data_IF_902158121848
#
_entry.id   IF_902158121848
#
_cell.length_a   1.000
_cell.length_b   1.000
_cell.length_c   1.000
_cell.angle_alpha   90.00
_cell.angle_beta   90.00
_cell.angle_gamma   90.00
#
_symmetry.space_group_name_H-M   'P 1'
#
loop_
_entity.id
_entity.type
_entity.pdbx_description
1 polymer ?
#
# COMPACT_ATOMS: atom_id res chain seq x y z
N UNK A 1 1.03 -16.10 -9.19
CA UNK A 1 2.04 -15.41 -8.46
C UNK A 1 0.59 -14.30 -7.88
N UNK A 2 0.58 -14.55 -6.80
CA UNK A 2 -0.33 -13.22 -5.79
C UNK A 2 -0.37 -12.17 -5.67
N UNK A 3 1.51 -11.69 -5.84
CA UNK A 3 1.62 -10.42 -5.82
C UNK A 3 1.28 -9.01 -7.17
N UNK A 4 0.16 -8.32 -6.51
CA UNK A 4 -0.17 -7.44 -7.15
C UNK A 4 0.92 -6.50 -7.70
N UNK A 5 1.05 -5.33 -8.99
CA UNK A 5 1.96 -4.49 -9.15
C UNK A 5 1.31 -3.44 -10.00
N UNK A 6 1.98 -2.46 -9.81
CA UNK A 6 1.71 -0.98 -10.42
C UNK A 6 1.98 -1.49 -12.20
N UNK A 7 0.56 -1.30 -12.90
CA UNK A 7 0.89 -1.50 -13.91
C UNK A 7 1.37 0.14 -15.03
N UNK A 8 1.24 1.01 -14.66
CA UNK A 8 2.14 2.62 -15.06
C UNK A 8 2.68 3.52 -14.26
N UNK A 9 3.11 4.34 -14.11
CA UNK A 9 3.88 5.17 -12.99
C UNK A 9 2.08 5.59 -12.42
N UNK A 10 2.39 5.65 -11.11
CA UNK A 10 1.55 6.51 -10.15
C UNK A 10 1.73 7.01 -8.98
N UNK A 11 0.62 7.60 -8.16
CA UNK A 11 1.33 8.53 -7.40
C UNK A 11 0.36 7.92 -5.66
N UNK A 12 0.50 7.60 -4.84
CA UNK A 12 -0.19 7.58 -3.64
C UNK A 12 -0.82 8.91 -3.00
N UNK A 13 -2.05 9.06 -2.94
CA UNK A 13 -2.26 10.09 -2.05
C UNK A 13 -2.90 10.04 -0.31
N UNK A 14 -2.51 10.80 0.34
CA UNK A 14 -2.46 10.62 1.50
C UNK A 14 -3.11 11.63 1.96
N UNK A 15 -4.16 11.68 2.69
CA UNK A 15 -5.22 12.43 3.79
C UNK A 15 -4.00 12.89 4.38
N UNK A 16 -3.58 14.73 5.35
CA UNK A 16 -3.12 14.95 6.15
C UNK A 16 -3.35 14.38 7.37
N UNK A 17 -4.93 14.41 7.76
CA UNK A 17 -5.48 13.66 9.05
C UNK A 17 -5.07 12.18 9.41
N UNK A 18 -4.28 11.71 8.45
CA UNK A 18 -4.16 10.15 8.47
C UNK A 18 -2.60 9.62 8.64
N UNK A 19 -2.01 11.74 9.22
CA UNK A 19 -0.38 11.70 8.75
C UNK A 19 0.36 11.91 10.07
N UNK A 20 1.31 11.90 10.88
CA UNK A 20 1.57 12.28 12.16
C UNK A 20 1.64 14.22 11.92
N UNK A 21 0.86 14.69 12.72
CA UNK A 21 1.82 16.36 12.57
C UNK A 21 3.01 16.97 12.29
N UNK A 22 3.96 16.25 12.84
CA UNK A 22 4.99 16.71 11.72
C UNK A 22 5.17 17.05 10.18
N UNK A 23 4.16 15.78 9.65
CA UNK A 23 4.21 15.95 8.27
C UNK A 23 3.30 16.67 7.27
N UNK A 24 2.04 17.36 8.30
CA UNK A 24 0.92 17.93 7.65
C UNK A 24 1.44 19.22 6.78
N UNK A 25 3.18 19.37 7.52
CA UNK A 25 3.80 20.25 6.12
C UNK A 25 4.10 20.05 5.01
N UNK A 26 3.92 18.88 5.09
CA UNK A 26 4.44 18.19 3.11
C UNK A 26 2.50 17.77 2.88
N UNK A 27 1.39 18.30 3.18
CA UNK A 27 0.07 18.25 2.24
C UNK A 27 0.09 19.42 1.15
N UNK A 28 -0.15 19.06 -0.02
CA UNK A 28 -0.12 20.17 -0.71
C UNK A 28 -2.20 21.41 -0.35
N UNK A 29 -2.01 22.27 -0.83
CA UNK A 29 -3.24 22.89 -0.76
C UNK A 29 -4.44 22.49 -0.54
N UNK A 30 -4.04 21.26 -1.52
CA UNK A 30 -5.62 20.01 -1.14
C UNK A 30 -5.49 19.23 -0.53
N UNK A 31 -5.16 19.42 0.74
CA UNK A 31 -5.03 18.78 1.85
C UNK A 31 -4.36 17.15 1.95
N UNK A 32 -3.60 17.15 0.73
CA UNK A 32 -2.99 15.79 0.76
C UNK A 32 -1.48 16.03 0.31
N UNK A 33 -0.66 14.74 0.83
CA UNK A 33 0.50 14.56 0.63
C UNK A 33 0.94 13.40 -0.55
N UNK A 34 1.74 13.72 -1.26
CA UNK A 34 1.78 13.15 -2.92
C UNK A 34 2.56 12.05 -2.40
N UNK A 35 2.68 11.06 -2.55
CA UNK A 35 4.26 10.36 -2.75
C UNK A 35 4.25 9.53 -4.09
N UNK A 36 5.36 10.14 -4.43
CA UNK A 36 5.51 9.97 -5.76
C UNK A 36 6.91 10.41 -6.34
N UNK A 37 7.47 9.81 -7.36
CA UNK A 37 6.47 9.20 -8.50
C UNK A 37 6.70 7.28 -8.26
N UNK A 38 5.97 6.37 -8.30
CA UNK A 38 6.50 5.15 -8.08
C UNK A 38 5.99 4.52 -9.99
N UNK A 39 7.56 3.91 -9.61
CA UNK A 39 7.58 2.91 -11.10
C UNK A 39 6.83 2.24 -11.24
N UNK A 40 6.30 1.94 -12.21
CA UNK A 40 5.28 0.69 -12.86
C UNK A 40 6.24 -0.75 -12.33
N UNK A 41 5.42 -1.91 -11.83
CA UNK A 41 6.10 -2.84 -11.53
C UNK A 41 6.10 -2.95 -10.17
N UNK A 42 6.26 -1.71 -9.16
CA UNK A 42 6.48 -1.73 -7.82
C UNK A 42 5.00 -2.69 -7.34
N UNK A 43 5.47 -3.96 -6.37
CA UNK A 43 4.38 -4.06 -5.58
C UNK A 43 3.42 -3.04 -4.78
N UNK A 44 2.27 -3.66 -5.05
CA UNK A 44 1.11 -2.68 -4.54
C UNK A 44 1.17 -3.05 -2.63
N UNK A 45 1.23 -4.44 -2.25
CA UNK A 45 1.30 -4.54 -0.86
C UNK A 45 2.62 -3.86 -0.17
N UNK A 46 3.31 -3.42 -1.21
CA UNK A 46 4.85 -2.56 -0.24
C UNK A 46 4.67 -1.37 0.21
N UNK A 47 3.63 -0.89 -0.13
CA UNK A 47 2.97 0.44 0.35
C UNK A 47 1.64 0.08 1.22
N UNK A 48 0.88 -0.61 0.59
CA UNK A 48 -0.64 -0.70 1.01
C UNK A 48 -0.70 -0.98 2.77
N UNK A 49 0.04 -2.22 3.12
CA UNK A 49 0.73 -3.06 4.41
C UNK A 49 1.55 -2.27 5.25
N UNK A 50 2.06 -1.32 4.86
CA UNK A 50 2.35 -0.12 5.56
C UNK A 50 1.81 0.50 6.69
N UNK A 51 2.01 -0.21 7.85
CA UNK A 51 1.31 0.59 9.42
C UNK A 51 1.39 2.03 9.36
N UNK A 52 0.73 2.91 9.40
CA UNK A 52 1.23 3.77 10.43
C UNK A 52 0.94 3.59 11.64
N UNK A 53 1.55 2.60 11.95
CA UNK A 53 1.78 2.62 13.68
C UNK A 53 3.38 3.51 14.27
N UNK A 54 2.44 4.66 14.78
CA UNK A 54 3.99 5.58 15.08
C UNK A 54 4.58 5.11 16.06
N UNK A 55 4.76 3.71 15.97
CA UNK A 55 5.44 2.48 17.04
C UNK A 55 6.94 2.54 16.88
N UNK A 56 7.08 2.50 15.83
CA UNK A 56 8.41 2.31 14.44
C UNK A 56 8.54 3.63 13.95
N UNK A 57 8.23 5.04 14.16
CA UNK A 57 8.12 6.21 13.70
C UNK A 57 9.18 6.36 13.29
N UNK A 58 10.22 5.91 14.19
CA UNK A 58 11.94 6.55 13.48
C UNK A 58 11.96 6.01 12.54
N UNK A 59 11.61 4.64 11.56
CA UNK A 59 12.38 4.26 10.85
C UNK A 59 10.96 4.78 9.85
N UNK A 60 9.90 4.98 9.94
CA UNK A 60 9.16 5.28 9.36
C UNK A 60 9.59 7.22 8.57
N UNK A 61 10.21 7.79 9.53
CA UNK A 61 10.50 8.97 9.46
C UNK A 61 12.00 8.77 8.44
N UNK A 62 12.63 8.13 8.98
CA UNK A 62 13.69 7.91 7.88
C UNK A 62 13.33 7.52 6.54
N UNK A 63 12.61 6.61 6.64
CA UNK A 63 11.75 6.17 5.04
C UNK A 63 11.40 7.24 4.35
N UNK A 64 10.15 8.27 4.83
CA UNK A 64 9.91 8.96 4.82
C UNK A 64 10.45 10.33 4.00
N UNK A 65 11.50 11.04 4.76
CA UNK A 65 12.63 11.91 5.20
C UNK A 65 13.31 11.33 3.30
N UNK A 66 13.95 10.36 3.44
CA UNK A 66 14.57 9.64 1.96
C UNK A 66 13.08 9.72 1.09
N UNK A 67 11.89 9.47 1.01
CA UNK A 67 11.57 9.71 -0.06
C UNK A 67 10.82 11.11 -0.47
N UNK A 68 10.91 12.12 0.91
CA UNK A 68 10.51 13.62 1.06
C UNK A 68 12.06 14.04 0.13
N UNK A 69 12.87 13.81 0.54
CA UNK A 69 14.33 14.02 -0.46
C UNK A 69 14.26 13.88 -1.38
N UNK A 70 14.19 12.79 -2.38
CA UNK A 70 13.61 12.34 -3.83
C UNK A 70 12.77 12.92 -4.43
N UNK A 71 11.75 13.41 -3.87
CA UNK A 71 10.45 14.27 -4.47
C UNK A 71 10.94 15.97 -4.35
N UNK A 72 11.48 16.30 -3.53
CA UNK A 72 12.39 17.89 -3.30
C UNK A 72 13.39 18.02 -4.22
N UNK A 73 14.26 17.14 -4.57
CA UNK A 73 15.02 16.79 -5.75
C UNK A 73 14.85 17.15 -6.93
N UNK A 74 13.42 16.68 -7.36
CA UNK A 74 13.44 16.29 -8.47
C UNK A 74 14.14 15.45 -9.14
N UNK A 75 14.72 14.67 -8.76
CA UNK A 75 15.46 13.68 -9.79
C UNK A 75 14.81 13.33 -10.53
N UNK A 76 15.67 12.53 -11.37
CA UNK A 76 15.11 11.67 -12.71
C UNK A 76 14.73 10.41 -12.70
N UNK A 77 13.87 9.52 -13.30
CA UNK A 77 13.23 8.64 -12.83
C UNK A 77 14.08 7.59 -12.30
N UNK A 78 15.22 7.72 -13.19
CA UNK A 78 16.42 6.20 -13.00
C UNK A 78 16.98 6.76 -11.48
N UNK A 79 17.35 7.62 -10.90
CA UNK A 79 18.35 8.21 -9.49
C UNK A 79 16.78 8.10 -8.70
N UNK A 80 16.01 8.61 -8.86
CA UNK A 80 14.77 7.79 -8.14
C UNK A 80 14.42 6.53 -7.66
N UNK A 81 14.65 5.53 -8.88
CA UNK A 81 14.64 3.94 -8.27
C UNK A 81 15.78 3.31 -7.54
N UNK A 82 16.82 3.82 -8.07
CA UNK A 82 18.12 3.55 -6.92
C UNK A 82 17.77 4.31 -5.97
N UNK A 83 17.67 5.17 -5.42
CA UNK A 83 17.34 5.69 -4.03
C UNK A 83 16.12 4.85 -3.29
N UNK A 84 15.09 4.13 -4.53
CA UNK A 84 13.64 3.26 -3.79
C UNK A 84 14.52 2.33 -3.30
N UNK A 85 14.71 1.55 -4.37
CA UNK A 85 15.44 0.35 -4.42
C UNK A 85 16.54 0.10 -2.69
N UNK A 86 17.33 1.21 -2.39
CA UNK A 86 17.64 1.28 -0.66
C UNK A 86 16.82 1.48 -0.01
N UNK A 87 15.51 1.54 -0.07
CA UNK A 87 14.44 1.76 0.99
C UNK A 87 13.43 0.36 1.21
N UNK A 88 13.98 -0.87 0.01
CA UNK A 88 12.91 -1.66 0.03
C UNK A 88 13.18 -2.44 0.92
N UNK A 89 14.16 -2.75 1.36
CA UNK A 89 14.59 -3.33 3.15
C UNK A 89 13.81 -2.96 3.97
N UNK A 90 14.01 -1.27 4.63
CA UNK A 90 13.41 -0.56 5.60
C UNK A 90 11.95 -0.83 5.60
N UNK A 91 10.86 -0.90 4.22
CA UNK A 91 9.88 -0.90 4.00
C UNK A 91 9.31 -2.55 3.72
N UNK A 92 9.71 -3.56 3.53
CA UNK A 92 9.61 -4.56 3.89
C UNK A 92 9.98 -4.82 5.61
N UNK A 93 10.85 -4.36 6.59
CA UNK A 93 10.55 -4.82 7.71
C UNK A 93 10.15 -4.00 8.26
N UNK A 94 8.96 -3.02 7.78
CA UNK A 94 8.09 -1.95 8.39
C UNK A 94 6.81 -3.12 7.81
N UNK A 95 6.64 -3.62 6.88
CA UNK A 95 5.61 -4.78 6.22
C UNK A 95 5.17 -5.64 7.18
N UNK A 96 3.42 -5.17 7.72
CA UNK A 96 2.67 -6.05 8.60
C UNK A 96 2.80 -7.65 7.89
N UNK A 97 3.15 -7.42 6.74
CA UNK A 97 2.84 -9.06 5.59
C UNK A 97 3.91 -8.75 4.94
N UNK A 98 5.31 -9.03 4.98
CA UNK A 98 6.13 -9.68 4.42
C UNK A 98 6.60 -10.13 3.63
N UNK A 99 5.45 -11.26 3.58
CA UNK A 99 5.63 -12.54 2.76
C UNK A 99 4.96 -12.53 1.54
N UNK A 100 3.85 -11.33 1.65
CA UNK A 100 3.33 -10.78 0.28
C UNK A 100 2.37 -11.81 -0.17
N UNK A 101 1.71 -13.19 0.78
CA UNK A 101 0.85 -13.79 0.25
C UNK A 101 -0.26 -12.96 0.33
N UNK A 102 -1.22 -13.20 -0.13
CA UNK A 102 -2.76 -12.96 -0.23
C UNK A 102 -3.19 -13.72 0.37
N UNK A 103 -4.33 -13.54 1.09
CA UNK A 103 -5.67 -14.31 1.70
C UNK A 103 -6.59 -14.19 0.32
N UNK A 104 -6.85 -15.26 -0.15
CA UNK A 104 -7.84 -15.42 -1.47
C UNK A 104 -9.25 -15.62 -0.80
N UNK A 105 -8.90 -15.41 0.55
CA UNK A 105 -10.42 -15.68 0.80
C UNK A 105 -10.90 -17.36 1.30
N UNK A 106 -12.12 -17.51 1.79
CA UNK A 106 -12.60 -19.03 1.68
C UNK A 106 -13.64 -18.91 0.73
N UNK A 107 -13.29 -20.24 0.35
CA UNK A 107 -14.16 -20.76 -1.42
C UNK A 107 -15.68 -21.54 -1.13
N UNK A 108 -15.99 -21.27 0.33
CA UNK A 108 -17.16 -21.69 0.94
C UNK A 108 -18.23 -21.32 -0.31
N UNK A 109 -19.13 -22.40 -0.27
CA UNK A 109 -19.94 -22.63 -1.33
C UNK A 109 -19.54 -22.48 -2.94
N UNK A 110 -18.47 -22.11 -3.60
CA UNK A 110 -17.89 -22.16 -4.75
C UNK A 110 -18.57 -23.81 -5.49
N UNK A 111 -18.52 -24.62 -5.10
CA UNK A 111 -18.17 -26.27 -5.56
C UNK A 111 -19.90 -26.55 -5.53
N UNK A 112 -20.90 -25.42 -4.56
CA UNK A 112 -22.08 -25.71 -4.80
C UNK A 112 -22.70 -26.23 -6.11
N UNK A 113 -23.72 -26.88 -6.31
CA UNK A 113 -24.50 -26.74 -7.79
C UNK A 113 -25.18 -25.77 -7.58
N UNK A 114 -25.81 -24.98 -8.63
CA UNK A 114 -27.33 -24.16 -8.74
C UNK A 114 -27.95 -24.17 -8.11
N UNK A 115 -28.86 -25.76 -8.06
CA UNK A 115 -29.59 -26.26 -7.53
C UNK A 115 -29.52 -25.83 -5.67
N UNK A 116 -28.14 -26.63 -4.88
CA UNK A 116 -28.20 -26.07 -3.74
C UNK A 116 -27.54 -24.92 -3.35
N UNK A 117 -27.41 -23.86 -4.25
CA UNK A 117 -27.27 -22.47 -3.89
C UNK A 117 -28.45 -21.81 -3.88
N UNK A 118 -29.68 -22.21 -4.62
CA UNK A 118 -31.07 -21.89 -4.76
C UNK A 118 -31.60 -22.52 -3.29
N UNK A 119 -31.25 -23.73 -2.90
CA UNK A 119 -31.66 -24.01 -1.89
C UNK A 119 -30.80 -23.22 -0.56
N UNK A 120 -29.70 -23.24 -0.54
CA UNK A 120 -29.26 -22.25 0.51
C UNK A 120 -29.54 -20.71 0.88
N UNK A 121 -30.02 -20.33 -0.64
CA UNK A 121 -31.18 -19.29 -1.01
C UNK A 121 -32.40 -19.04 0.16
N UNK A 122 -32.77 -19.94 -0.46
CA UNK A 122 -34.49 -20.25 0.21
C UNK A 122 -34.49 -20.52 1.76
N UNK A 123 -33.46 -21.34 2.49
CA UNK A 123 -33.15 -21.84 3.52
C UNK A 123 -32.24 -20.26 4.08
N UNK A 124 -31.68 -19.25 3.88
CA UNK A 124 -31.26 -18.22 4.29
C UNK A 124 -32.58 -17.40 4.28
N UNK A 125 -33.46 -17.30 3.62
CA UNK A 125 -34.94 -16.31 3.54
C UNK A 125 -35.99 -16.89 4.61
N UNK A 126 -35.37 -17.87 5.88
CA UNK A 126 -36.48 -18.24 6.81
C UNK A 126 -35.89 -17.73 8.17
N UNK A 127 -34.67 -17.13 8.29
CA UNK A 127 -34.74 -16.28 9.61
C UNK A 127 -34.36 -14.89 9.23
#
# INVERSE_FOLDING_TARGET
DSIWRTQNECTFHLRKEFVPKPFDKLAGSDGYIKIGPIPKGTPINLLANLQPDFQHADVFFKAADKLVKINAENLSPEAADVELRKLVPDLIAMNKCPDFVEDKGHYFGTDLSDNDKHALIEYLKTF
#
